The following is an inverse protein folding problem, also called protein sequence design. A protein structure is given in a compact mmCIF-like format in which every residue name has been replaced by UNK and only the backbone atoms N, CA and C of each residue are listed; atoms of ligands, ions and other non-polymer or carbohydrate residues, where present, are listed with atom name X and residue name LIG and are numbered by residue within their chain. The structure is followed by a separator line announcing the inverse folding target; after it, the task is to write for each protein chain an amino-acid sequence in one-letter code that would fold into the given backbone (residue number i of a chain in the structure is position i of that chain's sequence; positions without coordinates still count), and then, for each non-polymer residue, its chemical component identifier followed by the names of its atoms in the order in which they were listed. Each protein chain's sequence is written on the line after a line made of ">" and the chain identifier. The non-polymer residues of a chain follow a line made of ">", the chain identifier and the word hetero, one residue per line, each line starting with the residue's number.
data_IF_766155100596
#
_entry.id   IF_766155100596
#
_cell.length_a   1.000
_cell.length_b   1.000
_cell.length_c   1.000
_cell.angle_alpha   90.00
_cell.angle_beta   90.00
_cell.angle_gamma   90.00
#
_symmetry.space_group_name_H-M   'P 1'
#
loop_
_entity.id
_entity.type
_entity.pdbx_description
1 polymer ?
#
# COMPACT_ATOMS: atom_id res chain seq x y z
N UNK A 1 -4.23 10.11 16.15
CA UNK A 1 -5.34 11.17 14.91
C UNK A 1 -4.49 10.12 13.68
N UNK A 2 -3.67 10.49 13.13
CA UNK A 2 -2.91 10.11 12.05
C UNK A 2 -2.90 8.39 11.79
N UNK A 3 -2.88 7.00 13.10
CA UNK A 3 -2.98 6.40 13.12
C UNK A 3 -4.20 5.75 12.69
N UNK A 4 -5.19 6.21 13.28
CA UNK A 4 -6.64 5.73 12.89
C UNK A 4 -7.14 6.30 11.98
N UNK A 5 -6.52 7.58 11.19
CA UNK A 5 -7.05 7.74 9.76
C UNK A 5 -5.80 6.79 8.57
N UNK A 6 -4.95 6.44 9.00
CA UNK A 6 -4.48 5.43 8.28
C UNK A 6 -5.53 3.52 8.22
N UNK A 7 -5.64 3.19 9.56
CA UNK A 7 -6.60 2.17 9.75
C UNK A 7 -7.87 2.50 9.27
N UNK A 8 -8.33 2.98 9.13
CA UNK A 8 -9.70 3.44 8.51
C UNK A 8 -9.44 3.61 6.95
N UNK A 9 -8.72 4.21 6.37
CA UNK A 9 -7.98 4.22 4.66
C UNK A 9 -7.96 2.29 4.74
N UNK A 10 -6.54 1.58 5.93
CA UNK A 10 -6.63 0.34 5.14
C UNK A 10 -7.96 -0.39 4.90
N UNK A 11 -9.26 -0.37 6.28
CA UNK A 11 -10.28 -0.79 6.43
C UNK A 11 -11.29 -0.51 5.33
N UNK A 12 -10.80 0.56 4.39
CA UNK A 12 -12.18 0.82 3.09
C UNK A 12 -11.06 0.00 2.38
N UNK A 13 -9.87 -0.06 1.70
CA UNK A 13 -9.05 -1.15 1.28
C UNK A 13 -9.45 -2.33 0.99
N UNK A 14 -9.54 -3.14 2.30
CA UNK A 14 -9.89 -3.85 2.41
C UNK A 14 -11.01 -4.44 2.30
N UNK A 15 -12.00 -4.02 2.80
CA UNK A 15 -13.34 -4.49 1.90
C UNK A 15 -13.52 -4.20 0.31
N UNK A 16 -12.62 -3.35 -0.23
CA UNK A 16 -12.94 -3.18 -1.45
C UNK A 16 -12.29 -4.69 -2.28
N UNK A 17 -11.08 -5.10 -1.31
CA UNK A 17 -10.06 -5.75 -1.54
C UNK A 17 -10.94 -7.35 -1.86
N UNK A 18 -11.26 -7.61 -0.64
CA UNK A 18 -12.68 -8.80 -0.11
C UNK A 18 -14.17 -8.68 -1.42
N UNK A 19 -14.14 -7.32 -1.59
CA UNK A 19 -15.43 -7.96 -2.71
C UNK A 19 -14.57 -8.79 -3.91
N UNK A 20 -13.64 -7.77 -4.29
CA UNK A 20 -12.86 -8.35 -5.52
C UNK A 20 -12.78 -9.92 -5.41
N UNK A 21 -12.25 -10.01 -3.84
CA UNK A 21 -11.63 -11.56 -3.55
C UNK A 21 -13.12 -12.59 -3.47
N UNK A 22 -14.18 -11.99 -3.49
CA UNK A 22 -15.91 -12.70 -3.71
C UNK A 22 -15.96 -13.16 -4.88
N UNK A 23 -16.17 -11.76 -5.49
CA UNK A 23 -16.38 -11.82 -7.05
C UNK A 23 -15.54 -12.70 -8.01
N UNK A 24 -14.04 -12.89 -7.89
CA UNK A 24 -13.42 -14.03 -7.96
C UNK A 24 -13.82 -15.57 -7.67
N UNK A 25 -13.85 -15.63 -6.41
CA UNK A 25 -14.24 -16.77 -5.69
C UNK A 25 -15.89 -17.26 -6.53
N UNK A 26 -16.77 -16.58 -6.44
CA UNK A 26 -17.70 -17.07 -7.14
C UNK A 26 -17.74 -17.20 -8.52
N UNK A 27 -17.05 -16.48 -9.79
CA UNK A 27 -16.89 -17.12 -10.90
C UNK A 27 -15.97 -18.30 -11.06
N UNK A 28 -15.37 -18.33 -10.14
CA UNK A 28 -14.65 -20.11 -10.22
C UNK A 28 -15.69 -21.15 -10.11
N UNK A 29 -16.34 -20.32 -8.97
CA UNK A 29 -17.43 -21.98 -7.73
C UNK A 29 -18.93 -22.16 -9.17
N UNK A 30 -18.68 -20.95 -9.27
CA UNK A 30 -20.48 -20.71 -10.36
C UNK A 30 -20.08 -19.78 -11.38
N UNK A 31 -19.84 -21.02 -13.04
CA UNK A 31 -19.15 -20.33 -14.00
C UNK A 31 -20.47 -19.56 -14.90
N UNK A 32 -20.63 -18.32 -15.06
CA UNK A 32 -21.54 -17.80 -15.86
C UNK A 32 -22.35 -17.29 -14.91
N UNK A 33 -22.62 -17.40 -13.51
CA UNK A 33 -23.49 -17.04 -13.01
C UNK A 33 -23.50 -15.47 -13.04
N UNK A 34 -22.46 -15.30 -12.81
CA UNK A 34 -22.22 -13.49 -12.84
C UNK A 34 -21.77 -13.18 -14.17
N UNK A 35 -22.86 -13.01 -14.86
CA UNK A 35 -22.58 -12.98 -16.73
C UNK A 35 -22.18 -11.56 -16.78
N UNK A 36 -21.70 -10.66 -15.87
CA UNK A 36 -20.76 -9.12 -16.45
C UNK A 36 -19.27 -9.53 -16.15
N UNK A 37 -19.19 -11.24 -15.82
CA UNK A 37 -17.65 -11.07 -15.06
C UNK A 37 -17.01 -11.72 -16.54
N UNK A 38 -16.23 -11.38 -17.64
CA UNK A 38 -15.47 -12.00 -18.64
C UNK A 38 -14.20 -12.18 -17.86
N UNK A 39 -13.08 -12.92 -19.16
CA UNK A 39 -11.82 -13.78 -18.49
C UNK A 39 -11.18 -12.23 -18.16
N UNK A 40 -11.36 -11.01 -18.64
CA UNK A 40 -10.72 -9.98 -18.93
C UNK A 40 -10.91 -8.98 -17.58
N UNK A 41 -12.16 -8.66 -16.66
CA UNK A 41 -12.42 -8.49 -15.74
C UNK A 41 -12.11 -9.67 -14.33
N UNK A 42 -12.12 -11.00 -14.86
CA UNK A 42 -11.13 -11.71 -13.44
C UNK A 42 -9.55 -11.88 -13.82
N UNK A 43 -8.69 -11.36 -14.75
CA UNK A 43 -7.62 -10.69 -14.81
C UNK A 43 -7.27 -9.27 -14.16
N UNK A 44 -8.16 -8.74 -14.32
CA UNK A 44 -7.95 -7.25 -13.56
C UNK A 44 -8.33 -7.21 -11.96
N UNK A 45 -9.33 -7.99 -12.17
CA UNK A 45 -10.19 -8.20 -10.34
C UNK A 45 -8.55 -9.59 -9.78
N UNK A 46 -7.99 -10.05 -9.90
CA UNK A 46 -6.86 -10.75 -9.61
C UNK A 46 -5.54 -9.55 -9.59
N UNK A 47 -5.20 -8.89 -10.49
CA UNK A 47 -4.30 -7.93 -10.27
C UNK A 47 -4.52 -6.97 -9.14
N UNK A 48 -5.54 -5.94 -9.07
CA UNK A 48 -6.09 -5.13 -8.46
C UNK A 48 -6.42 -5.66 -6.81
N UNK A 49 -7.03 -7.17 -6.57
CA UNK A 49 -6.82 -7.44 -5.30
C UNK A 49 -5.59 -8.08 -5.01
N UNK A 50 -4.33 -8.56 -5.75
CA UNK A 50 -3.17 -8.80 -4.67
C UNK A 50 -3.22 -7.28 -4.51
N UNK A 51 -2.94 -5.96 -5.69
CA UNK A 51 -2.02 -5.38 -5.12
C UNK A 51 -2.98 -4.38 -3.92
N UNK A 52 -4.15 -4.07 -3.73
CA UNK A 52 -4.89 -3.80 -2.83
C UNK A 52 -4.67 -4.37 -1.30
N UNK A 53 -4.44 -5.85 -1.37
CA UNK A 53 -4.46 -6.82 -0.02
C UNK A 53 -2.75 -6.72 0.66
N UNK A 54 -2.23 -6.53 -0.49
CA UNK A 54 -0.65 -7.08 0.12
C UNK A 54 -0.23 -5.37 0.03
N UNK A 55 0.02 -4.23 -0.99
CA UNK A 55 0.52 -3.20 -0.80
C UNK A 55 0.04 -2.27 0.05
N UNK A 56 -1.73 -2.15 -0.63
CA UNK A 56 -2.09 -0.77 0.43
C UNK A 56 -3.27 -0.98 1.91
N UNK A 57 -3.47 -2.34 1.99
CA UNK A 57 -4.19 -2.88 3.00
C UNK A 57 -3.59 -3.44 3.87
N UNK A 58 -2.45 -4.25 3.84
CA UNK A 58 -1.63 -4.92 5.00
C UNK A 58 -0.72 -3.87 4.92
N UNK A 59 0.37 -2.81 4.51
CA UNK A 59 1.35 -1.93 5.12
C UNK A 59 0.24 -0.54 5.16
N UNK A 60 -0.76 -0.31 5.35
CA UNK A 60 -1.24 0.88 5.77
C UNK A 60 -2.29 0.30 7.21
N UNK A 61 -2.29 -0.87 6.83
CA UNK A 61 -2.87 -1.45 8.61
C UNK A 61 -1.63 -1.71 9.49
N UNK A 62 -0.53 -2.19 9.14
CA UNK A 62 0.68 -2.56 9.97
C UNK A 62 1.41 -1.71 10.47
N UNK A 63 1.75 -0.83 9.05
CA UNK A 63 2.62 0.28 9.48
C UNK A 63 2.33 1.49 9.26
N UNK A 64 1.33 2.03 8.86
CA UNK A 64 0.50 3.14 8.68
C UNK A 64 -0.62 3.25 10.36
N UNK A 65 -1.35 2.73 10.27
CA UNK A 65 -2.03 2.52 11.40
C UNK A 65 -1.28 1.89 12.78
N UNK A 66 -1.06 0.86 12.91
CA UNK A 66 -0.63 0.19 14.00
C UNK A 66 0.68 0.82 14.41
N UNK A 67 1.77 1.46 13.37
CA UNK A 67 3.16 1.60 13.59
C UNK A 67 3.20 3.31 14.50
N UNK A 68 2.24 4.19 13.46
CA UNK A 68 1.80 5.46 14.33
C UNK A 68 1.12 5.13 15.59
N UNK A 69 0.68 4.05 16.10
CA UNK A 69 -0.29 4.01 17.19
C UNK A 69 0.79 3.45 18.56
N UNK A 70 1.52 2.50 18.29
CA UNK A 70 2.05 1.36 18.87
C UNK A 70 3.59 2.38 19.43
N UNK A 71 3.84 2.85 17.93
CA UNK A 71 5.48 3.09 18.55
C UNK A 71 5.85 4.17 19.15
N UNK A 72 5.24 5.47 19.48
CA UNK A 72 5.08 6.32 20.45
C UNK A 72 4.85 5.71 21.54
N UNK A 73 4.02 5.25 21.91
CA UNK A 73 3.52 4.47 23.11
C UNK A 73 4.51 3.43 23.54
N UNK A 74 5.33 2.70 23.15
CA UNK A 74 6.12 1.54 23.09
C UNK A 74 7.46 2.17 23.74
N UNK A 75 7.99 3.58 22.70
CA UNK A 75 8.92 4.27 23.40
C UNK A 75 8.85 4.81 24.46
N UNK A 76 7.57 5.51 24.80
CA UNK A 76 7.48 6.02 25.77
C UNK A 76 7.63 7.58 25.46
N UNK A 77 7.22 7.81 23.79
CA UNK A 77 7.51 9.22 23.06
C UNK A 77 6.23 10.10 22.91
N UNK A 78 5.96 11.27 23.21
CA UNK A 78 4.61 11.80 23.25
C UNK A 78 3.80 12.13 21.96
N UNK A 79 5.24 11.95 20.51
CA UNK A 79 4.42 12.10 19.57
C UNK A 79 5.81 11.61 18.25
N UNK A 80 5.75 11.14 17.35
CA UNK A 80 6.78 10.96 16.33
C UNK A 80 7.61 12.44 16.17
N UNK A 81 8.91 12.49 15.82
CA UNK A 81 9.61 13.10 15.67
C UNK A 81 9.53 14.04 14.68
N UNK A 82 9.08 14.21 13.84
CA UNK A 82 8.30 14.84 12.67
C UNK A 82 6.87 14.63 12.32
N UNK A 83 6.19 15.66 12.95
CA UNK A 83 4.30 15.84 12.90
C UNK A 83 3.88 15.73 11.98
N UNK A 84 4.44 16.88 11.11
CA UNK A 84 3.69 17.43 9.36
C UNK A 84 4.48 16.31 9.15
N UNK A 85 5.94 15.88 8.73
CA UNK A 85 6.12 14.86 7.97
C UNK A 85 5.02 13.52 7.87
N UNK A 86 4.69 13.20 9.21
CA UNK A 86 3.92 11.88 9.16
C UNK A 86 2.36 12.64 8.89
N UNK A 87 1.76 13.51 8.79
CA UNK A 87 0.36 14.11 8.45
C UNK A 87 0.83 14.28 6.88
N UNK A 88 1.66 14.66 6.05
CA UNK A 88 1.87 14.57 5.22
C UNK A 88 2.53 12.99 4.34
N UNK A 89 2.70 12.22 5.15
CA UNK A 89 3.19 10.75 4.20
C UNK A 89 1.44 10.04 4.20
N UNK A 90 0.92 10.41 4.93
CA UNK A 90 -0.71 9.92 5.37
C UNK A 90 -1.65 10.54 4.32
N UNK A 91 -1.38 11.90 3.36
CA UNK A 91 -2.19 12.40 2.64
C UNK A 91 -1.71 11.45 1.03
N UNK A 92 -0.39 11.88 1.26
CA UNK A 92 0.00 11.32 0.36
C UNK A 92 -0.36 10.08 -0.30
N UNK A 93 -0.03 8.76 1.21
CA UNK A 93 -0.85 7.40 0.67
C UNK A 93 -2.43 7.46 0.75
N UNK A 94 -3.34 8.52 1.21
CA UNK A 94 -4.61 8.41 0.69
C UNK A 94 -5.19 8.78 -0.75
N UNK A 95 -4.20 9.75 -1.00
CA UNK A 95 -4.22 10.50 -2.52
C UNK A 95 -3.95 9.16 -3.60
N UNK A 96 -2.78 8.21 -3.19
CA UNK A 96 -2.40 7.05 -3.88
C UNK A 96 -3.70 6.13 -3.84
N UNK A 97 -4.07 6.17 -2.87
CA UNK A 97 -5.40 5.00 -2.60
C UNK A 97 -6.77 5.81 -4.00
N UNK A 98 -6.45 6.78 -3.57
CA UNK A 98 -7.65 7.55 -4.69
C UNK A 98 -7.56 7.30 -5.99
N UNK A 99 -6.17 7.44 -6.50
CA UNK A 99 -5.67 7.37 -7.51
C UNK A 99 -5.76 5.76 -8.21
N UNK A 100 -5.80 4.90 -7.47
CA UNK A 100 -5.65 3.65 -7.67
C UNK A 100 -6.99 3.31 -7.68
N UNK A 101 -7.70 3.66 -7.02
CA UNK A 101 -9.76 3.56 -7.30
C UNK A 101 -10.31 3.95 -8.02
N UNK A 102 -9.46 5.12 -8.55
CA UNK A 102 -10.08 5.59 -10.13
C UNK A 102 -9.82 4.74 -11.50
N UNK A 103 -8.81 4.30 -10.99
CA UNK A 103 -8.68 3.10 -12.39
C UNK A 103 -9.67 2.26 -12.43
N UNK A 104 -10.50 2.24 -12.05
CA UNK A 104 -11.70 0.79 -12.08
C UNK A 104 -12.84 1.98 -12.89
N UNK A 105 -12.34 3.29 -12.82
CA UNK A 105 -13.89 4.16 -13.54
C UNK A 105 -13.32 4.93 -14.98
N UNK A 106 -11.96 4.21 -15.55
CA UNK A 106 -11.70 4.55 -16.57
C UNK A 106 -12.26 3.97 -17.56
N UNK A 107 -11.97 4.19 -18.89
CA UNK A 107 -11.99 3.26 -19.97
C UNK A 107 -11.21 2.09 -20.40
N UNK A 108 -11.36 0.20 -20.41
CA UNK A 108 -10.84 -0.09 -20.61
C UNK A 108 -10.53 -0.72 -19.15
N UNK A 109 -11.55 -0.58 -17.60
CA UNK A 109 -10.95 -0.48 -16.26
C UNK A 109 -9.48 -0.86 -16.12
N UNK A 110 -9.04 -1.52 -14.76
CA UNK A 110 -7.81 -1.23 -14.32
C UNK A 110 -6.91 -2.60 -15.15
N UNK A 111 -5.71 -2.13 -14.23
CA UNK A 111 -5.02 -2.77 -15.09
C UNK A 111 -5.06 -4.53 -15.25
N UNK A 112 -4.88 -5.46 -15.87
CA UNK A 112 -4.61 -6.97 -15.67
C UNK A 112 -3.26 -7.52 -15.92
N UNK A 113 -2.11 -6.68 -15.75
CA UNK A 113 -0.96 -6.81 -15.56
C UNK A 113 -0.44 -8.06 -14.64
N UNK A 114 -1.11 -8.43 -13.80
CA UNK A 114 -0.62 -8.73 -12.60
C UNK A 114 0.48 -7.52 -11.64
N UNK A 115 0.44 -8.07 -10.27
CA UNK A 115 0.59 -6.75 -9.45
C UNK A 115 1.98 -6.68 -9.40
N UNK A 116 2.48 -7.53 -9.85
CA UNK A 116 3.90 -7.92 -10.12
C UNK A 116 4.77 -6.91 -11.12
N UNK A 117 3.89 -6.81 -11.71
CA UNK A 117 4.11 -5.83 -13.11
C UNK A 117 5.72 -6.71 -13.87
N UNK A 118 5.21 -7.70 -14.08
CA UNK A 118 6.38 -9.00 -15.09
C UNK A 118 6.35 -8.48 -16.46
N UNK A 119 7.03 -8.27 -17.65
CA UNK A 119 7.06 -8.22 -18.93
C UNK A 119 6.99 -9.72 -18.65
N UNK A 120 6.11 -9.81 -20.37
CA UNK A 120 5.47 -8.66 -21.32
C UNK A 120 4.34 -8.21 -20.86
N UNK A 121 3.61 -8.83 -19.82
CA UNK A 121 2.02 -8.38 -19.65
C UNK A 121 1.74 -6.62 -19.34
N UNK A 122 2.81 -6.03 -18.98
CA UNK A 122 2.94 -4.98 -18.47
C UNK A 122 2.98 -4.10 -19.88
N UNK A 123 3.43 -4.50 -21.03
CA UNK A 123 3.83 -3.88 -22.10
C UNK A 123 3.12 -4.19 -23.37
N UNK A 124 2.20 -5.40 -23.29
CA UNK A 124 1.35 -5.59 -24.17
C UNK A 124 0.64 -4.53 -24.35
N UNK A 125 -0.27 -4.00 -25.70
CA UNK A 125 -1.31 -3.35 -26.04
C UNK A 125 -2.80 -4.06 -25.58
N UNK A 126 -2.54 -5.95 -25.92
CA UNK A 126 -3.64 -6.04 -25.36
C UNK A 126 -4.05 -6.88 -24.36
N UNK A 127 -3.14 -6.14 -23.20
CA UNK A 127 -3.32 -6.63 -21.88
C UNK A 127 -5.03 -5.68 -21.12
N UNK A 128 -5.65 -6.37 -20.92
CA UNK A 128 -6.35 -5.57 -20.12
C UNK A 128 -5.91 -4.40 -19.48
N UNK A 129 -6.54 -2.97 -19.58
CA UNK A 129 -6.39 -1.89 -18.93
C UNK A 129 -5.24 -1.41 -19.31
N UNK A 130 -3.90 -2.17 -20.51
CA UNK A 130 -3.00 -1.56 -20.77
C UNK A 130 -2.64 -0.12 -21.14
N UNK A 131 -3.67 0.80 -20.90
CA UNK A 131 -3.86 1.81 -21.34
C UNK A 131 -3.61 2.93 -19.90
N UNK A 132 -4.81 3.48 -19.58
CA UNK A 132 -4.97 4.54 -18.26
C UNK A 132 -5.14 3.75 -17.42
N UNK A 133 -5.45 2.46 -16.91
CA UNK A 133 -5.80 1.48 -16.39
C UNK A 133 -4.59 1.30 -15.48
N UNK A 134 -3.11 0.91 -16.57
CA UNK A 134 -1.49 0.71 -15.74
C UNK A 134 -1.21 2.11 -15.53
N UNK A 135 -1.07 3.28 -16.20
CA UNK A 135 -0.74 4.44 -15.82
C UNK A 135 -1.08 4.67 -14.32
N UNK A 136 -2.30 5.07 -14.21
CA UNK A 136 -2.97 5.35 -12.86
C UNK A 136 -2.88 4.30 -11.43
N UNK A 137 -2.36 2.83 -12.02
CA UNK A 137 -1.93 2.03 -10.99
C UNK A 137 -0.59 2.59 -9.95
N UNK A 138 0.70 2.91 -11.68
CA UNK A 138 1.98 3.24 -11.46
C UNK A 138 1.99 4.48 -10.38
N UNK A 139 1.25 5.92 -10.84
CA UNK A 139 1.16 6.46 -10.26
C UNK A 139 0.56 6.48 -8.89
N UNK A 140 0.06 5.34 -8.20
CA UNK A 140 -0.57 5.45 -7.55
C UNK A 140 0.46 4.91 -6.57
N UNK A 141 1.44 3.77 -7.10
CA UNK A 141 2.37 3.21 -6.81
C UNK A 141 3.66 4.22 -6.13
N UNK A 142 4.10 5.17 -7.22
CA UNK A 142 4.69 6.31 -6.99
C UNK A 142 4.33 6.94 -5.76
N UNK A 143 2.90 7.31 -5.41
CA UNK A 143 2.32 8.11 -4.71
C UNK A 143 3.09 7.43 -3.32
N UNK A 144 2.70 6.37 -3.17
CA UNK A 144 2.38 4.98 -1.89
C UNK A 144 3.97 5.16 -1.44
N UNK A 145 4.53 4.32 -2.23
CA UNK A 145 6.49 4.81 -2.38
C UNK A 145 6.97 6.33 -1.48
N UNK A 146 6.68 7.02 -1.96
CA UNK A 146 7.29 8.29 -1.33
C UNK A 146 6.62 8.26 -0.25
N UNK A 147 5.25 8.48 -0.12
CA UNK A 147 4.70 8.21 1.31
C UNK A 147 4.63 7.85 2.12
N UNK A 148 4.94 6.60 1.99
CA UNK A 148 5.75 5.26 2.77
C UNK A 148 7.06 5.49 2.82
N UNK A 149 7.94 6.08 2.45
CA UNK A 149 9.56 6.22 2.61
C UNK A 149 9.12 7.26 3.54
N UNK A 150 8.66 8.37 3.67
CA UNK A 150 8.76 9.72 4.53
C UNK A 150 7.78 9.10 5.80
N UNK A 151 6.98 8.10 5.98
CA UNK A 151 6.55 7.42 7.40
C UNK A 151 7.93 7.08 7.80
N UNK A 152 8.40 6.02 6.76
CA UNK A 152 9.65 4.85 7.26
C UNK A 152 10.68 5.82 8.06
N UNK A 153 11.08 6.67 7.36
CA UNK A 153 12.06 7.90 7.95
C UNK A 153 11.75 8.54 9.45
N UNK A 154 10.32 9.07 9.53
CA UNK A 154 9.73 9.39 10.64
C UNK A 154 10.24 8.26 11.41
N UNK A 155 9.27 6.91 11.34
CA UNK A 155 9.67 5.88 12.67
C UNK A 155 11.26 5.64 12.99
N UNK A 156 12.00 5.57 12.10
CA UNK A 156 13.15 5.07 12.29
C UNK A 156 14.04 6.29 13.39
N UNK A 157 13.71 7.47 12.73
CA UNK A 157 14.02 8.70 13.89
C UNK A 157 13.70 8.81 15.23
N UNK A 158 12.20 8.59 15.39
CA UNK A 158 11.59 8.16 16.23
C UNK A 158 11.94 7.18 17.43
N UNK A 159 12.08 6.45 16.60
CA UNK A 159 12.80 4.93 17.82
C UNK A 159 13.76 5.15 18.24
N UNK A 160 15.01 5.89 17.27
CA UNK A 160 16.41 6.43 17.84
C UNK A 160 16.91 7.34 18.93
N UNK A 161 16.10 8.34 18.46
CA UNK A 161 16.24 9.47 19.04
C UNK A 161 14.97 9.68 20.09
N UNK A 162 13.63 9.49 19.93
CA UNK A 162 12.71 10.12 21.24
C UNK A 162 12.37 8.83 22.15
N UNK A 163 13.10 7.81 22.31
CA UNK A 163 13.25 6.73 23.24
C UNK A 163 13.01 7.26 24.61
N UNK A 164 12.36 6.57 25.84
CA UNK A 164 12.22 7.46 27.14
C UNK A 164 14.02 7.03 28.06
N UNK A 165 14.44 8.02 28.34
CA UNK A 165 16.09 7.26 29.33
C UNK A 165 15.65 6.40 29.88
N UNK A 166 16.83 5.48 29.55
CA UNK A 166 17.20 4.12 30.43
C UNK A 166 17.27 3.06 29.27
N UNK A 167 15.70 3.23 28.48
CA UNK A 167 15.33 2.27 26.95
C UNK A 167 16.25 2.10 26.53
N UNK A 168 17.73 0.91 26.36
CA UNK A 168 18.28 0.58 25.67
C UNK A 168 17.74 -0.03 24.57
N UNK A 169 18.09 -0.29 23.09
CA UNK A 169 18.11 -0.77 22.02
C UNK A 169 17.51 -2.15 22.23
N UNK A 170 18.56 -2.91 22.75
CA UNK A 170 17.75 -4.29 23.82
C UNK A 170 16.97 -4.90 24.31
N UNK A 171 16.43 -3.49 24.89
CA UNK A 171 15.17 -3.34 25.92
C UNK A 171 14.06 -2.72 25.02
N UNK A 172 13.85 -2.28 24.18
CA UNK A 172 13.29 -2.08 23.36
C UNK A 172 11.95 -3.65 23.06
N UNK A 173 10.18 -3.38 22.83
CA UNK A 173 9.48 -4.60 22.83
C UNK A 173 9.75 -4.71 21.38
N UNK A 174 9.56 -6.06 21.31
CA UNK A 174 9.46 -6.71 19.89
C UNK A 174 8.72 -6.08 18.58
N UNK A 175 7.60 -5.89 19.06
CA UNK A 175 6.99 -5.11 18.32
C UNK A 175 7.83 -3.46 17.26
N UNK A 176 8.29 -3.09 18.18
CA UNK A 176 8.82 -2.04 18.00
C UNK A 176 10.09 -2.32 16.99
N UNK A 177 11.09 -3.70 17.26
CA UNK A 177 11.97 -3.85 16.79
C UNK A 177 11.45 -4.20 15.33
N UNK A 178 10.07 -4.88 15.09
CA UNK A 178 9.70 -5.39 14.15
C UNK A 178 9.53 -4.29 13.21
N UNK A 179 8.80 -3.71 13.72
CA UNK A 179 8.59 -1.87 12.66
C UNK A 179 9.89 -1.24 12.03
N UNK A 180 10.86 -1.27 13.09
CA UNK A 180 12.08 -0.32 12.98
C UNK A 180 12.61 -1.15 11.58
N UNK A 181 12.74 -2.48 11.80
CA UNK A 181 13.25 -3.47 10.68
C UNK A 181 13.11 -3.41 9.21
N UNK A 182 11.58 -3.24 9.66
CA UNK A 182 10.63 -3.09 8.69
C UNK A 182 11.55 -2.07 7.63
N UNK A 183 10.89 -1.02 8.35
CA UNK A 183 11.55 0.20 7.78
C UNK A 183 12.72 0.86 7.22
N UNK A 184 13.79 -0.08 7.89
CA UNK A 184 15.14 0.04 7.55
C UNK A 184 15.35 -0.59 6.20
N UNK A 185 14.78 -2.07 5.72
CA UNK A 185 14.56 -2.69 4.71
C UNK A 185 13.59 -1.79 3.82
N UNK A 186 12.48 -1.33 4.22
CA UNK A 186 11.67 -0.37 2.84
C UNK A 186 12.49 0.75 2.58
N UNK A 187 13.51 1.21 3.55
CA UNK A 187 14.21 2.95 2.59
C UNK A 187 15.27 2.19 2.05
N UNK A 188 15.73 0.89 1.80
CA UNK A 188 16.38 0.47 0.68
C UNK A 188 16.07 -0.36 -0.14
N UNK A 189 14.89 -0.61 -0.42
CA UNK A 189 13.94 -1.44 -1.63
C UNK A 189 12.99 -0.14 -2.29
N UNK A 190 12.46 0.68 -1.14
CA UNK A 190 11.66 1.97 -2.10
C UNK A 190 12.19 2.74 -3.09
N UNK A 191 13.01 3.35 -2.80
CA UNK A 191 13.67 4.03 -4.21
C UNK A 191 13.82 3.25 -5.25
N UNK A 192 14.07 2.03 -4.88
CA UNK A 192 14.49 1.42 -6.32
C UNK A 192 12.93 0.83 -6.93
N UNK A 193 12.34 0.59 -6.00
CA UNK A 193 10.69 0.32 -6.71
C UNK A 193 9.72 1.78 -7.20
N UNK A 194 10.34 2.80 -6.96
CA UNK A 194 10.19 3.78 -7.37
C UNK A 194 10.37 4.33 -8.46
N UNK A 195 11.47 3.76 -8.82
CA UNK A 195 12.65 4.05 -9.94
C UNK A 195 12.07 3.34 -11.48
N UNK A 196 11.72 1.88 -10.64
CA UNK A 196 10.94 1.14 -11.72
C UNK A 196 10.11 1.61 -11.85
N UNK A 197 8.93 2.12 -10.91
CA UNK A 197 7.36 2.39 -11.41
C UNK A 197 7.42 3.74 -12.56
N UNK A 198 8.68 4.34 -12.30
CA UNK A 198 8.26 5.47 -13.04
C UNK A 198 8.75 5.21 -14.74
N UNK A 199 10.07 4.52 -14.66
CA UNK A 199 10.81 3.61 -15.87
C UNK A 199 9.72 3.34 -17.14
N UNK A 200 8.34 2.96 -16.28
CA UNK A 200 7.05 2.07 -17.23
C UNK A 200 6.37 3.40 -17.37
N UNK A 201 6.03 4.62 -16.93
CA UNK A 201 5.35 5.39 -17.49
C UNK A 201 5.77 6.20 -18.42
#
# INVERSE_FOLDING_TARGET
>A
VIGVQYFLTAVFTGIVGLILSWLMRLQLGFPGLAGFITAEHYYQFVTMHGMIMVVYFLTALFLGGFGNYLIPLMVGARDMVFPYVNMLSFWMVFVAVAVLMASFFVPGGPTGAGWTLYPPQTILEGTPGSGMGILLMLVSLALFVIGFTMGGLNYMITVLQARTRGMTLMRMPLTVWGIFTATVLAMLAFPALLVLSLIHI
#
